data_IF_743352659612
#
_entry.id   IF_743352659612
#
_cell.length_a   1.000
_cell.length_b   1.000
_cell.length_c   1.000
_cell.angle_alpha   90.00
_cell.angle_beta   90.00
_cell.angle_gamma   90.00
#
_symmetry.space_group_name_H-M   'P 1'
#
loop_
_entity.id
_entity.type
_entity.pdbx_description
1 polymer ?
#
# COMPACT_ATOMS: atom_id res chain seq x y z
N UNK A 1 -22.87 -25.61 -9.01
CA UNK A 1 -22.60 -24.67 -9.83
C UNK A 1 -22.22 -22.94 -9.42
N UNK A 2 -21.65 -22.86 -8.58
CA UNK A 2 -21.79 -21.25 -8.06
C UNK A 2 -20.63 -20.43 -8.36
N UNK A 3 -21.02 -19.37 -9.01
CA UNK A 3 -20.08 -18.33 -9.88
C UNK A 3 -19.86 -17.10 -8.61
N UNK A 4 -18.28 -17.82 -8.69
CA UNK A 4 -18.42 -16.83 -7.17
C UNK A 4 -17.34 -15.41 -8.55
N UNK A 5 -18.28 -14.38 -9.14
CA UNK A 5 -18.07 -12.86 -9.41
C UNK A 5 -17.65 -11.99 -8.59
N UNK A 6 -16.86 -12.05 -7.71
CA UNK A 6 -15.97 -11.21 -7.30
C UNK A 6 -16.12 -9.46 -7.77
N UNK A 7 -15.89 -9.12 -6.74
CA UNK A 7 -15.79 -7.60 -6.59
C UNK A 7 -14.48 -7.40 -6.94
N UNK A 8 -14.25 -6.10 -7.73
CA UNK A 8 -13.05 -5.75 -8.61
C UNK A 8 -11.72 -5.96 -7.88
N UNK A 9 -11.07 -6.89 -8.49
CA UNK A 9 -9.82 -7.46 -8.19
C UNK A 9 -8.17 -6.47 -7.82
N UNK A 10 -8.39 -5.69 -8.50
CA UNK A 10 -7.52 -4.39 -8.27
C UNK A 10 -6.80 -3.61 -6.83
N UNK A 11 -7.52 -3.72 -5.65
CA UNK A 11 -7.20 -3.67 -4.08
C UNK A 11 -7.36 -4.70 -3.62
N UNK A 12 -7.57 -6.46 -4.30
CA UNK A 12 -8.10 -7.56 -2.84
C UNK A 12 -6.76 -7.97 -3.18
N UNK A 13 -5.89 -8.10 -4.32
CA UNK A 13 -4.78 -9.32 -4.45
C UNK A 13 -3.53 -8.86 -3.06
N UNK A 14 -3.23 -7.93 -3.31
CA UNK A 14 -2.03 -7.92 -2.69
C UNK A 14 -2.26 -7.62 -0.78
N UNK A 15 -3.50 -7.48 -0.37
CA UNK A 15 -4.34 -7.84 1.00
C UNK A 15 -4.86 -9.05 1.51
N UNK A 16 -5.03 -9.94 0.04
CA UNK A 16 -6.61 -10.98 0.54
C UNK A 16 -4.96 -12.47 1.29
N UNK A 17 -4.06 -12.14 1.32
CA UNK A 17 -2.87 -13.28 2.56
C UNK A 17 -4.22 -13.25 3.85
N UNK A 18 -5.25 -12.84 3.95
CA UNK A 18 -6.18 -12.78 5.09
C UNK A 18 -7.25 -13.70 4.70
N UNK A 19 -7.18 -14.86 5.13
CA UNK A 19 -8.48 -15.85 5.38
C UNK A 19 -8.30 -16.31 6.72
N UNK A 20 -9.26 -16.18 7.58
CA UNK A 20 -9.81 -16.35 8.59
C UNK A 20 -9.07 -18.19 8.52
N UNK A 21 -8.36 -18.51 9.82
CA UNK A 21 -8.30 -19.79 10.32
C UNK A 21 -9.30 -19.52 11.94
N UNK A 22 -10.03 -20.51 12.12
CA UNK A 22 -10.77 -20.66 13.55
C UNK A 22 -9.62 -20.97 14.60
N UNK A 23 -10.19 -20.38 15.79
CA UNK A 23 -9.94 -20.38 16.96
C UNK A 23 -9.43 -21.98 17.57
N UNK A 24 -8.50 -21.95 18.15
CA UNK A 24 -8.32 -22.95 18.73
C UNK A 24 -7.51 -22.73 20.28
N UNK A 25 -7.83 -23.53 21.17
CA UNK A 25 -7.78 -23.53 22.68
C UNK A 25 -6.07 -22.73 23.19
N UNK A 26 -6.03 -22.17 24.10
CA UNK A 26 -4.52 -21.76 24.80
C UNK A 26 -4.13 -22.83 25.68
N UNK A 27 -2.93 -23.09 26.38
CA UNK A 27 -2.71 -23.88 27.40
C UNK A 27 -2.03 -22.39 28.26
N UNK A 28 -2.72 -22.81 29.61
CA UNK A 28 -1.63 -22.28 30.71
C UNK A 28 -0.14 -22.14 30.46
N UNK A 29 1.20 -21.62 30.94
CA UNK A 29 1.89 -21.57 31.39
C UNK A 29 2.20 -20.80 32.65
N UNK A 30 2.71 -20.89 33.30
CA UNK A 30 3.21 -20.96 34.73
C UNK A 30 4.46 -20.28 35.04
N UNK A 31 4.12 -19.10 36.22
CA UNK A 31 5.09 -18.58 36.77
C UNK A 31 6.50 -18.91 37.49
N UNK A 32 7.61 -18.56 37.16
CA UNK A 32 8.83 -19.07 37.94
C UNK A 32 9.21 -17.38 38.27
N UNK A 33 9.50 -16.90 39.43
CA UNK A 33 9.97 -15.70 39.68
C UNK A 33 11.66 -16.66 40.05
N UNK A 34 12.66 -15.64 39.86
CA UNK A 34 13.94 -15.41 40.28
C UNK A 34 14.66 -14.16 40.30
N UNK A 35 14.94 -14.41 41.49
CA UNK A 35 15.93 -13.32 42.44
C UNK A 35 17.04 -13.59 41.66
N UNK A 36 17.71 -12.08 41.24
CA UNK A 36 19.42 -12.16 41.35
C UNK A 36 19.74 -10.46 42.30
N UNK A 37 20.39 -10.67 42.55
CA UNK A 37 21.33 -10.11 43.88
C UNK A 37 22.27 -8.91 43.06
N UNK A 38 21.68 -8.00 43.86
CA UNK A 38 23.15 -6.75 43.47
C UNK A 38 24.57 -6.72 44.18
N UNK A 39 25.40 -6.41 43.02
CA UNK A 39 27.10 -6.56 43.87
C UNK A 39 27.35 -5.00 43.56
N UNK A 40 27.50 -3.94 44.11
CA UNK A 40 28.27 -2.76 44.17
C UNK A 40 29.95 -3.36 44.01
N UNK A 41 29.94 -3.00 42.71
CA UNK A 41 31.92 -2.12 42.47
C UNK A 41 31.71 -0.72 42.47
N UNK A 42 32.49 -0.04 43.19
CA UNK A 42 32.90 1.09 43.01
C UNK A 42 34.06 1.60 42.36
N UNK A 43 33.91 2.25 41.22
CA UNK A 43 35.41 2.38 40.70
C UNK A 43 35.38 4.06 39.90
N UNK A 44 36.57 4.59 40.29
CA UNK A 44 37.01 5.90 40.44
C UNK A 44 37.13 6.29 38.81
N UNK A 45 36.69 7.86 38.97
CA UNK A 45 36.52 8.04 37.48
C UNK A 45 37.66 9.09 37.59
N UNK A 46 38.14 9.50 36.70
CA UNK A 46 39.35 10.51 36.25
C UNK A 46 38.69 11.66 34.78
N UNK A 47 38.65 12.63 35.41
CA UNK A 47 38.17 13.40 34.14
C UNK A 47 39.12 13.20 33.20
N UNK A 48 39.23 13.32 32.15
CA UNK A 48 39.61 13.43 30.55
C UNK A 48 39.11 14.41 29.75
N UNK A 49 39.41 15.99 30.07
CA UNK A 49 39.03 16.99 29.18
C UNK A 49 39.57 16.94 27.73
N UNK A 50 39.11 16.42 26.68
CA UNK A 50 39.18 16.19 25.17
C UNK A 50 37.73 16.66 24.60
N UNK A 51 38.32 18.45 24.42
CA UNK A 51 37.78 19.20 23.44
C UNK A 51 37.41 18.77 22.44
N UNK A 52 36.99 17.85 21.44
CA UNK A 52 36.76 17.70 20.21
C UNK A 52 35.23 18.42 19.51
N UNK A 53 35.75 19.74 18.85
CA UNK A 53 34.53 20.44 18.38
C UNK A 53 34.30 19.77 17.52
N UNK A 54 32.95 19.48 17.87
CA UNK A 54 31.67 18.38 16.38
C UNK A 54 31.58 19.42 15.76
N UNK A 55 31.53 18.80 14.28
CA UNK A 55 31.06 19.85 13.02
C UNK A 55 29.97 20.54 13.30
N UNK A 56 29.61 21.56 12.63
CA UNK A 56 28.51 22.13 13.33
C UNK A 56 27.30 21.33 12.38
N UNK A 57 26.93 21.03 12.93
CA UNK A 57 25.35 19.99 11.73
C UNK A 57 24.77 21.16 11.38
N UNK A 58 24.78 21.41 9.91
CA UNK A 58 23.77 22.18 9.04
C UNK A 58 22.40 22.15 9.23
N UNK A 59 21.47 22.69 10.30
CA UNK A 59 20.48 22.02 10.70
C UNK A 59 19.67 23.20 9.41
N UNK A 60 19.56 21.96 8.80
CA UNK A 60 17.96 21.89 6.95
C UNK A 60 17.91 20.64 7.49
N UNK A 61 16.53 20.85 8.19
CA UNK A 61 15.02 19.96 8.25
C UNK A 61 15.19 20.08 6.89
N UNK A 62 14.99 18.67 5.95
CA UNK A 62 14.59 18.08 4.97
C UNK A 62 12.92 18.90 4.65
N UNK A 63 12.53 19.16 3.54
CA UNK A 63 10.94 19.46 3.55
C UNK A 63 10.34 17.66 3.28
N UNK A 64 8.81 18.30 3.10
CA UNK A 64 8.05 16.81 3.23
C UNK A 64 9.01 16.33 1.71
N UNK A 65 8.54 17.86 0.73
CA UNK A 65 8.59 17.18 -0.71
C UNK A 65 10.31 16.67 -0.85
N UNK A 66 11.19 17.01 -0.46
CA UNK A 66 12.19 16.57 -0.42
C UNK A 66 12.76 15.15 -0.07
N UNK A 67 11.88 14.63 0.98
CA UNK A 67 12.08 13.15 1.59
C UNK A 67 11.28 12.84 0.55
N UNK A 68 10.42 12.81 0.20
CA UNK A 68 9.26 11.79 -0.81
C UNK A 68 10.03 11.50 -2.03
N UNK A 69 11.00 12.67 -2.99
CA UNK A 69 11.67 12.69 -4.01
C UNK A 69 13.19 12.00 -3.60
N UNK A 70 13.73 11.84 -2.24
CA UNK A 70 14.70 10.81 -2.16
C UNK A 70 14.18 9.73 -1.97
N UNK A 71 12.77 9.36 -1.10
CA UNK A 71 12.56 7.89 -1.48
C UNK A 71 11.74 7.21 -2.47
N UNK A 72 11.49 8.52 -3.33
CA UNK A 72 10.81 7.86 -5.02
C UNK A 72 12.27 7.46 -5.83
N UNK A 73 13.14 8.65 -5.41
CA UNK A 73 14.46 8.46 -6.81
C UNK A 73 14.91 6.69 -6.24
N UNK A 74 15.50 6.93 -4.72
CA UNK A 74 16.04 5.33 -4.20
C UNK A 74 15.20 4.30 -4.63
N UNK A 75 13.99 3.97 -4.54
CA UNK A 75 13.20 2.69 -5.46
C UNK A 75 13.01 2.76 -6.67
N UNK A 76 13.75 3.68 -7.58
CA UNK A 76 13.46 3.48 -9.00
C UNK A 76 15.17 3.33 -9.36
N UNK A 77 16.03 3.45 -8.03
CA UNK A 77 17.81 2.84 -8.72
C UNK A 77 18.70 2.33 -8.37
N UNK A 78 17.77 1.06 -7.51
CA UNK A 78 18.43 -0.17 -6.72
C UNK A 78 17.94 -1.41 -6.55
N UNK A 79 19.18 -2.32 -6.94
CA UNK A 79 18.67 -4.09 -6.93
C UNK A 79 18.83 -3.94 -5.75
N UNK A 80 17.65 -4.70 -5.77
CA UNK A 80 17.65 -6.10 -4.15
C UNK A 80 16.85 -6.98 -3.70
N UNK A 81 17.02 -7.94 -2.74
CA UNK A 81 16.46 -9.11 -2.54
C UNK A 81 15.82 -8.83 -1.42
N UNK A 82 14.67 -9.37 -0.52
CA UNK A 82 14.38 -9.35 0.52
C UNK A 82 13.13 -9.95 0.71
N UNK A 83 12.68 -10.02 2.16
CA UNK A 83 11.87 -10.72 2.89
C UNK A 83 11.28 -9.47 3.05
N UNK A 84 9.74 -9.17 3.30
CA UNK A 84 8.66 -8.28 3.53
C UNK A 84 7.89 -8.75 4.31
N UNK A 85 7.59 -8.52 5.57
CA UNK A 85 6.32 -8.63 6.36
C UNK A 85 5.84 -7.64 6.81
N UNK A 86 4.26 -7.83 6.31
CA UNK A 86 3.25 -6.86 6.75
C UNK A 86 2.86 -7.19 7.82
N UNK A 87 2.02 -6.43 9.09
CA UNK A 87 1.23 -6.44 10.38
C UNK A 87 0.24 -5.67 10.12
N UNK A 88 -0.70 -5.84 10.33
CA UNK A 88 -2.07 -5.35 10.62
C UNK A 88 -3.01 -5.75 11.44
N UNK A 89 -2.90 -5.26 12.62
CA UNK A 89 -3.98 -5.51 13.78
C UNK A 89 -3.32 -7.11 14.28
N UNK A 90 -4.06 -8.28 14.31
CA UNK A 90 -3.86 -9.91 14.83
C UNK A 90 -2.91 -10.64 13.74
N UNK A 91 -2.76 -10.08 12.76
CA UNK A 91 -2.85 -10.54 11.39
C UNK A 91 -1.39 -9.91 11.08
N UNK A 92 -0.38 -10.96 10.36
CA UNK A 92 0.86 -11.11 9.57
C UNK A 92 1.12 -11.66 8.28
N UNK A 93 1.60 -11.24 7.25
CA UNK A 93 1.62 -11.96 6.19
C UNK A 93 3.18 -11.76 5.72
N UNK A 94 3.80 -12.81 4.95
CA UNK A 94 5.38 -12.05 4.41
C UNK A 94 5.86 -13.02 2.99
N UNK A 95 6.33 -12.03 2.36
CA UNK A 95 6.58 -12.20 0.77
C UNK A 95 7.93 -12.30 0.90
N UNK A 96 8.57 -13.04 -0.46
CA UNK A 96 10.11 -12.71 -0.99
C UNK A 96 9.65 -11.30 -2.26
N UNK A 97 10.93 -10.86 -1.89
CA UNK A 97 10.57 -9.68 -3.27
C UNK A 97 12.06 -9.82 -3.64
N UNK A 98 11.83 -9.63 -5.25
CA UNK A 98 13.28 -9.42 -6.12
C UNK A 98 12.67 -7.70 -6.94
N UNK A 99 13.61 -7.06 -6.47
CA UNK A 99 13.87 -5.89 -7.41
C UNK A 99 14.77 -5.46 -8.39
N UNK A 100 14.53 -4.94 -9.45
CA UNK A 100 15.82 -4.55 -10.34
C UNK A 100 15.40 -3.63 -11.28
N UNK A 101 16.12 -2.32 -11.41
CA UNK A 101 16.27 -1.68 -12.11
C UNK A 101 17.34 -1.22 -13.20
N UNK A 102 16.93 -0.35 -14.06
CA UNK A 102 17.74 -0.20 -15.26
C UNK A 102 18.21 1.18 -15.82
N UNK A 103 17.35 2.30 -15.12
CA UNK A 103 17.39 3.63 -15.47
C UNK A 103 16.26 3.75 -16.16
N UNK A 104 15.62 2.79 -17.02
CA UNK A 104 14.48 3.14 -18.12
C UNK A 104 13.46 2.00 -17.59
N UNK A 105 13.57 1.04 -17.52
CA UNK A 105 12.73 -0.20 -16.66
C UNK A 105 12.90 -0.41 -15.41
N UNK A 106 11.79 -0.80 -14.68
CA UNK A 106 11.51 -1.87 -13.68
C UNK A 106 10.73 -2.92 -13.46
N UNK A 107 11.82 -3.61 -13.01
CA UNK A 107 10.98 -4.85 -12.82
C UNK A 107 10.87 -5.77 -11.27
N UNK A 108 10.23 -6.29 -10.97
CA UNK A 108 9.63 -6.85 -9.65
C UNK A 108 8.97 -8.24 -9.58
N UNK A 109 9.68 -8.94 -8.73
CA UNK A 109 8.76 -10.30 -8.39
C UNK A 109 8.56 -10.09 -7.34
N UNK A 110 7.30 -10.12 -6.89
CA UNK A 110 6.94 -10.99 -5.41
C UNK A 110 6.28 -12.43 -4.95
N UNK A 111 6.24 -12.80 -4.22
CA UNK A 111 6.72 -14.36 -4.06
C UNK A 111 5.30 -14.53 -2.51
N UNK A 112 4.27 -14.92 -2.43
CA UNK A 112 3.67 -15.20 -0.96
C UNK A 112 4.46 -16.43 -0.46
N UNK A 113 4.87 -16.03 0.68
CA UNK A 113 5.41 -17.32 1.79
C UNK A 113 4.40 -17.55 2.71
N UNK A 114 3.11 -16.60 2.94
CA UNK A 114 2.31 -16.88 4.29
C UNK A 114 1.50 -16.76 2.90
N UNK A 115 0.27 -18.00 3.46
CA UNK A 115 -1.23 -18.64 2.94
C UNK A 115 -1.20 -18.94 1.39
N UNK A 116 -2.49 -18.62 0.97
CA UNK A 116 -2.30 -19.41 -0.71
C UNK A 116 -0.84 -19.10 -1.60
N UNK A 117 -0.45 -19.52 -2.38
CA UNK A 117 0.35 -19.53 -3.05
C UNK A 117 0.16 -18.46 -4.47
N UNK A 118 1.33 -17.54 -4.16
CA UNK A 118 0.76 -16.61 -5.32
C UNK A 118 2.47 -15.78 -5.89
N UNK A 119 2.44 -15.80 -7.67
CA UNK A 119 3.71 -14.86 -7.62
C UNK A 119 3.31 -13.69 -8.61
N UNK A 120 3.42 -12.55 -8.58
CA UNK A 120 2.69 -11.17 -9.39
C UNK A 120 4.59 -10.98 -9.76
N UNK A 121 4.46 -10.84 -10.89
CA UNK A 121 5.51 -10.12 -11.49
C UNK A 121 5.06 -8.89 -12.34
N UNK A 122 5.82 -7.80 -11.95
CA UNK A 122 5.58 -5.97 -12.33
C UNK A 122 6.87 -5.81 -13.35
N UNK A 123 6.30 -5.21 -14.51
CA UNK A 123 6.92 -4.55 -15.22
C UNK A 123 7.13 -3.05 -15.54
N UNK A 124 6.95 -2.00 -15.14
CA UNK A 124 6.82 -1.09 -15.27
C UNK A 124 5.28 -0.85 -14.58
N UNK A 125 4.32 -0.27 -15.28
CA UNK A 125 2.92 -0.66 -15.31
C UNK A 125 2.19 -1.84 -15.04
N UNK A 126 2.89 -2.32 -16.13
CA UNK A 126 2.16 -3.90 -16.40
C UNK A 126 2.48 -5.06 -15.18
N UNK A 127 1.16 -5.50 -15.05
CA UNK A 127 1.38 -6.14 -14.05
C UNK A 127 1.13 -7.84 -14.13
N UNK A 128 1.22 -8.85 -14.01
CA UNK A 128 1.12 -10.14 -13.92
C UNK A 128 0.82 -10.72 -12.76
N UNK A 129 -0.04 -11.32 -12.26
CA UNK A 129 -0.67 -12.33 -10.79
C UNK A 129 -0.97 -13.46 -11.33
N UNK A 130 0.05 -14.81 -11.25
CA UNK A 130 0.05 -16.35 -10.91
C UNK A 130 -1.00 -16.76 -9.58
N UNK A 131 -2.17 -17.31 -10.02
CA UNK A 131 -2.48 -18.16 -8.69
C UNK A 131 -2.41 -19.48 -8.96
N UNK A 132 -1.75 -20.47 -8.90
CA UNK A 132 -1.16 -21.55 -9.59
C UNK A 132 -2.55 -22.65 -8.92
N UNK A 133 -3.50 -22.51 -7.31
CA UNK A 133 -4.37 -23.28 -6.80
C UNK A 133 -5.75 -23.11 -8.34
N UNK A 134 -5.73 -22.35 -8.69
CA UNK A 134 -6.99 -21.89 -9.95
C UNK A 134 -6.21 -22.16 -11.05
N UNK A 135 -4.88 -22.22 -11.46
CA UNK A 135 -3.97 -22.00 -12.62
C UNK A 135 -4.76 -21.04 -13.36
N UNK A 136 -4.86 -19.87 -12.78
CA UNK A 136 -5.57 -18.79 -13.23
C UNK A 136 -4.41 -17.73 -13.35
N UNK A 137 -3.94 -16.77 -14.41
CA UNK A 137 -3.47 -15.86 -14.35
C UNK A 137 -3.88 -14.56 -14.91
N UNK A 138 -3.80 -12.97 -13.92
CA UNK A 138 -4.43 -11.95 -14.35
C UNK A 138 -3.26 -10.75 -14.31
N UNK A 139 -3.68 -10.32 -15.81
CA UNK A 139 -2.67 -9.45 -16.02
C UNK A 139 -3.51 -8.16 -16.18
N UNK A 140 -2.69 -7.02 -15.49
CA UNK A 140 -3.43 -5.51 -14.92
C UNK A 140 -2.67 -4.52 -15.11
N UNK A 141 -2.53 -3.04 -15.13
CA UNK A 141 -1.90 -2.03 -15.57
C UNK A 141 -2.35 -1.42 -13.82
N UNK A 142 -1.21 -1.52 -13.35
CA UNK A 142 -1.02 -0.72 -12.09
C UNK A 142 0.26 0.16 -12.10
N UNK A 143 0.22 0.99 -11.32
CA UNK A 143 1.11 2.50 -10.77
C UNK A 143 1.66 1.98 -9.95
N UNK A 144 1.38 0.77 -9.18
CA UNK A 144 1.72 0.51 -7.81
C UNK A 144 1.63 -0.91 -7.65
N UNK A 145 2.53 -2.02 -6.98
CA UNK A 145 1.82 -3.03 -6.22
C UNK A 145 1.79 -2.76 -4.60
N UNK A 146 1.41 -1.68 -4.37
CA UNK A 146 0.90 -1.03 -3.10
C UNK A 146 1.64 -2.13 -1.57
N UNK A 147 3.01 -2.11 -1.77
CA UNK A 147 3.73 -2.50 -0.69
C UNK A 147 4.13 -1.48 0.32
N UNK A 148 5.21 -0.36 -0.21
CA UNK A 148 4.76 0.78 0.34
C UNK A 148 4.07 1.98 -0.60
N UNK A 149 3.45 2.68 0.14
CA UNK A 149 2.76 3.90 -0.42
C UNK A 149 3.71 4.14 -1.67
N UNK A 150 3.60 3.88 -2.75
CA UNK A 150 4.38 4.85 -4.42
C UNK A 150 3.68 6.17 -3.92
N UNK A 151 5.02 7.20 -3.43
CA UNK A 151 5.04 8.18 -4.33
C UNK A 151 4.69 8.96 -5.32
N UNK A 152 3.05 8.92 -5.97
CA UNK A 152 2.40 8.94 -6.98
C UNK A 152 3.24 9.87 -7.60
N UNK A 153 4.19 9.93 -7.94
CA UNK A 153 4.31 11.51 -9.19
C UNK A 153 5.57 12.05 -8.28
N UNK A 154 5.62 13.18 -8.63
CA UNK A 154 6.65 14.13 -7.89
C UNK A 154 5.78 14.76 -7.03
N UNK A 155 5.99 15.09 -5.86
CA UNK A 155 5.49 15.14 -4.55
C UNK A 155 5.23 16.59 -5.32
N UNK A 156 3.73 17.14 -5.70
CA UNK A 156 3.98 18.76 -5.98
C UNK A 156 4.16 19.24 -4.73
N UNK A 157 4.58 20.78 -4.67
CA UNK A 157 4.32 21.96 -3.42
C UNK A 157 3.24 21.68 -2.58
N UNK A 158 1.95 21.05 -2.79
CA UNK A 158 0.80 20.72 -2.09
C UNK A 158 0.67 20.00 -1.12
N UNK A 159 1.83 18.77 -1.29
CA UNK A 159 1.59 17.59 0.32
C UNK A 159 2.07 18.48 1.11
N UNK A 160 2.83 19.85 1.52
CA UNK A 160 3.46 20.54 2.74
C UNK A 160 2.36 20.93 3.10
N UNK A 161 1.40 21.33 2.46
CA UNK A 161 -0.01 22.12 2.96
C UNK A 161 -1.08 20.61 4.11
N UNK A 162 -0.81 19.68 3.49
CA UNK A 162 -1.87 18.75 4.27
C UNK A 162 -0.48 17.65 4.95
N UNK A 163 0.61 17.69 5.44
CA UNK A 163 1.40 17.43 5.92
C UNK A 163 2.91 17.68 6.24
N UNK A 164 2.92 17.50 7.63
CA UNK A 164 4.75 18.28 8.05
C UNK A 164 5.71 16.85 8.55
N UNK A 165 6.56 17.42 8.35
CA UNK A 165 7.75 16.30 8.45
C UNK A 165 8.56 16.80 9.90
N UNK A 166 9.09 15.00 11.10
CA UNK A 166 9.62 15.45 12.02
C UNK A 166 10.48 14.25 11.51
N UNK A 167 11.45 14.83 11.84
CA UNK A 167 12.73 13.83 12.12
C UNK A 167 13.20 13.15 13.41
N UNK A 168 13.09 12.07 13.66
CA UNK A 168 13.11 11.50 14.93
C UNK A 168 14.44 10.84 15.42
N UNK A 169 15.41 10.92 14.48
CA UNK A 169 16.95 10.29 14.42
C UNK A 169 16.44 8.80 13.64
N UNK A 170 17.76 8.44 13.80
CA UNK A 170 18.19 6.55 13.27
C UNK A 170 18.12 5.60 13.94
N UNK A 171 17.71 4.10 13.77
CA UNK A 171 17.31 2.73 14.09
C UNK A 171 18.01 1.91 13.16
N UNK A 172 17.88 1.11 13.29
CA UNK A 172 18.39 -0.29 12.86
C UNK A 172 17.25 -1.05 12.20
N UNK A 173 16.81 -1.49 11.26
CA UNK A 173 16.31 -2.19 10.83
C UNK A 173 16.62 -3.17 9.60
N UNK A 174 16.64 -4.51 9.70
CA UNK A 174 17.07 -5.54 8.76
C UNK A 174 18.52 -5.37 8.31
N UNK A 175 18.96 -5.43 9.88
CA UNK A 175 20.68 -4.87 9.46
C UNK A 175 21.13 -3.37 9.06
N UNK A 176 20.38 -3.03 8.57
CA UNK A 176 21.00 -1.34 8.17
C UNK A 176 20.79 -0.54 9.00
N UNK A 177 21.30 0.83 8.66
CA UNK A 177 21.11 1.75 9.90
C UNK A 177 20.28 3.08 8.67
N UNK A 178 19.33 3.14 9.14
CA UNK A 178 17.71 4.33 8.22
C UNK A 178 17.53 5.11 9.36
N UNK A 179 17.65 6.29 8.59
CA UNK A 179 17.03 7.98 9.08
C UNK A 179 15.29 7.19 9.21
N UNK A 180 14.64 7.50 10.51
CA UNK A 180 13.43 7.79 10.76
C UNK A 180 12.96 9.33 10.58
N UNK A 181 11.70 9.17 9.92
CA UNK A 181 10.90 10.25 9.59
C UNK A 181 9.25 9.82 9.78
N UNK A 182 9.05 11.01 10.63
CA UNK A 182 7.38 10.76 10.98
C UNK A 182 6.67 12.27 9.59
N UNK A 183 5.98 11.56 8.96
CA UNK A 183 4.42 12.13 8.38
C UNK A 183 3.63 13.03 8.90
N UNK A 184 3.31 13.94 9.37
CA UNK A 184 2.11 14.40 10.23
C UNK A 184 1.18 14.47 9.83
N UNK A 185 -0.07 14.55 9.30
CA UNK A 185 -0.84 15.09 8.89
C UNK A 185 -1.42 16.23 9.38
N UNK A 186 -2.33 17.35 8.80
CA UNK A 186 -2.68 18.69 9.09
C UNK A 186 -4.11 18.25 9.53
N UNK A 187 -4.43 17.84 9.35
CA UNK A 187 -6.01 17.61 9.08
C UNK A 187 -6.33 16.02 9.74
N UNK A 188 -7.89 15.67 9.79
CA UNK A 188 -8.40 14.35 10.23
C UNK A 188 -8.73 13.74 8.99
N UNK A 189 -8.49 13.98 7.50
CA UNK A 189 -8.70 13.64 6.76
C UNK A 189 -7.85 11.94 5.97
N UNK A 190 -6.84 12.25 6.66
CA UNK A 190 -5.59 11.21 6.14
C UNK A 190 -5.02 10.77 7.81
N UNK A 191 -4.47 9.52 7.23
CA UNK A 191 -3.44 9.26 7.86
C UNK A 191 -1.86 9.46 8.30
N UNK A 192 -0.92 9.55 9.09
CA UNK A 192 0.38 9.75 9.82
C UNK A 192 1.02 8.67 8.82
N UNK A 193 1.96 8.84 8.68
CA UNK A 193 3.51 7.94 8.62
C UNK A 193 4.56 8.22 9.56
N UNK A 194 5.28 6.64 9.66
CA UNK A 194 6.44 6.63 10.12
C UNK A 194 7.28 6.03 9.15
N UNK A 195 8.64 6.53 8.98
CA UNK A 195 9.18 6.06 7.33
C UNK A 195 10.75 5.68 7.83
N UNK A 196 10.85 4.72 7.80
CA UNK A 196 12.47 4.39 7.73
C UNK A 196 13.06 4.48 6.53
N UNK A 197 14.09 4.96 6.27
CA UNK A 197 14.69 4.74 4.90
C UNK A 197 16.62 4.87 5.29
N UNK A 198 17.31 3.74 4.74
CA UNK A 198 18.09 3.45 4.89
C UNK A 198 19.33 4.82 4.36
N UNK A 199 20.31 5.12 5.20
CA UNK A 199 20.75 6.24 5.51
C UNK A 199 21.51 6.77 4.14
N UNK A 200 22.17 5.64 3.53
CA UNK A 200 23.32 5.64 2.14
C UNK A 200 22.29 5.59 0.99
N UNK A 201 20.96 4.91 0.84
CA UNK A 201 20.68 4.95 -0.69
C UNK A 201 19.20 5.18 -0.95
N UNK A 202 18.64 5.63 0.72
CA UNK A 202 17.40 6.37 0.73
C UNK A 202 16.05 5.44 0.70
N UNK A 203 16.05 3.87 0.40
CA UNK A 203 15.33 2.81 0.22
C UNK A 203 14.87 2.42 1.92
N UNK A 204 13.40 2.55 1.49
CA UNK A 204 12.13 2.21 2.46
C UNK A 204 12.93 0.88 3.02
N UNK A 205 12.81 0.91 4.16
CA UNK A 205 13.32 -0.62 4.67
C UNK A 205 12.16 -0.86 5.91
N UNK A 206 11.97 0.40 6.33
CA UNK A 206 10.11 -0.06 7.43
C UNK A 206 9.34 1.26 7.25
N UNK A 207 8.20 0.58 7.02
CA UNK A 207 6.88 2.02 7.36
C UNK A 207 5.87 1.55 8.11
N UNK A 208 5.57 1.97 8.81
CA UNK A 208 3.96 2.22 9.66
C UNK A 208 2.91 3.39 9.07
N UNK A 209 1.79 2.97 9.06
CA UNK A 209 0.44 3.72 8.67
C UNK A 209 0.05 4.36 10.73
N UNK A 210 -0.41 5.65 10.61
CA UNK A 210 -0.31 5.57 12.02
C UNK A 210 -2.03 6.23 11.86
N UNK A 211 -2.47 5.86 13.13
CA UNK A 211 -4.12 6.51 12.85
C UNK A 211 -3.88 7.56 13.73
N UNK A 212 -5.23 7.67 14.65
CA UNK A 212 -5.18 8.69 15.29
C UNK A 212 -4.43 8.73 16.93
N UNK A 213 -4.00 9.60 17.40
CA UNK A 213 -2.82 9.11 18.59
C UNK A 213 -1.88 9.09 18.54
N UNK A 214 -1.33 8.50 17.09
CA UNK A 214 -0.21 7.74 16.46
C UNK A 214 0.14 5.97 17.01
N UNK A 215 -1.36 5.89 16.99
CA UNK A 215 -1.68 4.03 17.06
C UNK A 215 -1.26 3.69 15.67
N UNK A 216 -0.44 2.48 15.59
CA UNK A 216 -0.36 2.00 14.19
C UNK A 216 -0.59 0.73 14.20
N UNK A 217 -1.20 1.04 13.14
CA UNK A 217 -2.70 0.74 12.01
C UNK A 217 -1.84 -0.38 11.58
N UNK A 218 -1.33 -0.13 10.59
CA UNK A 218 -0.04 -1.12 9.92
C UNK A 218 1.45 -1.20 9.95
N UNK A 219 2.18 -1.78 9.92
CA UNK A 219 3.38 -1.58 9.64
C UNK A 219 3.90 -3.02 8.16
N UNK A 220 4.96 -2.37 7.45
CA UNK A 220 5.59 -3.12 6.57
C UNK A 220 7.39 -2.80 6.82
N UNK A 221 7.29 -4.09 7.12
CA UNK A 221 9.09 -3.83 7.30
C UNK A 221 9.57 -5.11 6.44
N UNK A 222 11.03 -4.74 6.15
CA UNK A 222 11.89 -5.84 5.81
C UNK A 222 12.18 -6.82 7.41
N UNK A 223 12.79 -7.97 6.94
CA UNK A 223 13.27 -9.01 7.99
C UNK A 223 14.51 -9.34 7.60
N UNK A 224 14.71 -9.43 6.22
CA UNK A 224 16.09 -9.35 5.34
C UNK A 224 15.94 -8.75 4.23
N UNK A 225 16.95 -7.99 4.37
CA UNK A 225 17.63 -7.24 3.08
C UNK A 225 18.89 -7.51 2.46
N UNK A 226 19.31 -7.89 0.92
CA UNK A 226 20.07 -7.69 0.77
C UNK A 226 19.91 -6.61 -0.46
N UNK A 227 20.73 -5.20 -0.42
CA UNK A 227 20.78 -4.38 -1.33
C UNK A 227 22.01 -4.62 -2.36
N UNK A 228 21.58 -3.85 -4.01
CA UNK A 228 22.94 -3.82 -4.62
C UNK A 228 23.00 -5.98 -5.23
N UNK A 229 21.86 -6.39 -4.67
CA UNK A 229 21.99 -8.00 -5.20
C UNK A 229 21.87 -8.01 -6.65
N UNK A 230 22.12 -9.55 -7.34
CA UNK A 230 22.10 -9.37 -9.12
C UNK A 230 21.00 -10.10 -9.07
N UNK A 231 20.28 -9.35 -9.02
CA UNK A 231 18.99 -9.75 -9.88
C UNK A 231 18.48 -9.51 -11.53
N UNK A 232 18.60 -10.84 -12.50
CA UNK A 232 18.37 -10.38 -13.38
C UNK A 232 16.73 -10.14 -14.20
N UNK A 233 17.01 -8.76 -14.97
CA UNK A 233 15.77 -8.33 -15.41
C UNK A 233 15.50 -9.57 -16.71
N UNK A 234 16.70 -10.21 -17.06
CA UNK A 234 16.02 -11.19 -18.37
C UNK A 234 15.39 -12.57 -18.24
N UNK A 235 16.18 -13.00 -16.39
CA UNK A 235 14.96 -13.80 -15.77
C UNK A 235 13.84 -13.73 -15.71
N UNK A 236 13.59 -12.45 -15.15
CA UNK A 236 12.04 -11.82 -14.71
C UNK A 236 11.30 -11.72 -15.78
N UNK A 237 11.77 -11.18 -17.23
CA UNK A 237 11.36 -10.82 -18.32
C UNK A 237 11.00 -12.05 -19.34
N UNK A 238 11.33 -13.38 -18.62
CA UNK A 238 11.19 -14.60 -19.12
C UNK A 238 9.62 -15.43 -18.45
N UNK A 239 9.84 -15.06 -16.79
CA UNK A 239 9.16 -15.60 -15.88
C UNK A 239 8.03 -15.26 -16.16
N UNK A 240 7.81 -13.32 -16.38
CA UNK A 240 6.86 -12.85 -16.76
C UNK A 240 6.02 -12.88 -18.02
N UNK A 241 6.47 -13.83 -18.97
CA UNK A 241 5.95 -14.37 -19.95
C UNK A 241 5.58 -15.65 -20.12
N UNK A 242 5.92 -16.70 -19.19
CA UNK A 242 5.77 -17.67 -19.01
C UNK A 242 4.14 -18.12 -18.32
N UNK A 243 2.94 -18.48 -19.08
CA UNK A 243 1.81 -18.80 -19.05
C UNK A 243 1.47 -19.68 -19.48
N UNK A 244 2.27 -20.48 -19.77
CA UNK A 244 1.93 -22.21 -20.09
C UNK A 244 0.67 -22.91 -18.99
N UNK A 245 -0.64 -23.12 -18.96
CA UNK A 245 -1.40 -24.12 -18.17
C UNK A 245 -1.74 -23.40 -16.93
N UNK A 246 -1.96 -22.04 -17.33
CA UNK A 246 -2.73 -20.64 -16.85
C UNK A 246 -3.57 -20.45 -18.19
N UNK A 247 -4.71 -20.18 -17.52
CA UNK A 247 -6.16 -19.28 -17.79
C UNK A 247 -5.42 -18.02 -17.46
N UNK A 248 -5.82 -17.14 -18.72
CA UNK A 248 -4.94 -15.55 -18.50
C UNK A 248 -6.09 -14.48 -18.28
N UNK A 249 -6.38 -13.81 -17.59
CA UNK A 249 -7.64 -13.04 -17.92
C UNK A 249 -6.92 -11.30 -17.80
N UNK A 250 -7.32 -10.93 -18.57
CA UNK A 250 -7.13 -9.56 -19.16
C UNK A 250 -8.04 -8.54 -19.11
N UNK A 251 -8.49 -8.00 -18.46
CA UNK A 251 -9.78 -7.16 -18.29
C UNK A 251 -9.27 -5.88 -19.35
N UNK A 252 -10.38 -5.33 -20.50
CA UNK A 252 -10.02 -4.55 -20.85
C UNK A 252 -10.67 -3.52 -20.49
N UNK A 253 -9.62 -2.78 -19.97
CA UNK A 253 -10.28 -1.18 -19.32
C UNK A 253 -10.05 -0.19 -20.22
N UNK A 254 -11.11 0.76 -20.49
CA UNK A 254 -11.40 2.20 -21.05
C UNK A 254 -11.46 3.27 -20.39
N UNK A 255 -10.32 4.00 -20.84
CA UNK A 255 -10.43 5.75 -20.11
C UNK A 255 -11.34 6.48 -20.64
N UNK A 256 -12.01 7.11 -19.28
CA UNK A 256 -12.89 7.86 -19.45
C UNK A 256 -13.25 9.21 -18.15
N UNK A 257 -14.29 9.73 -18.27
CA UNK A 257 -14.46 10.68 -16.99
C UNK A 257 -15.51 10.40 -16.37
N UNK A 258 -15.41 10.44 -15.12
CA UNK A 258 -16.91 10.37 -14.45
C UNK A 258 -18.18 11.31 -14.63
N UNK A 259 -18.43 12.10 -15.29
CA UNK A 259 -18.76 12.97 -15.78
C UNK A 259 -19.51 12.26 -16.99
N UNK A 260 -18.75 11.81 -18.16
CA UNK A 260 -18.97 11.05 -19.36
C UNK A 260 -20.12 9.94 -18.80
N UNK A 261 -19.99 8.64 -17.71
CA UNK A 261 -20.40 7.73 -17.61
C UNK A 261 -21.62 8.36 -16.47
N UNK A 262 -21.90 9.91 -15.97
CA UNK A 262 -23.26 10.56 -15.60
C UNK A 262 -22.63 10.65 -13.93
N UNK A 263 -21.27 10.96 -13.56
CA UNK A 263 -21.57 10.76 -12.22
C UNK A 263 -20.91 11.95 -12.01
N UNK A 264 -20.59 12.39 -10.94
CA UNK A 264 -20.27 13.81 -9.82
C UNK A 264 -20.05 13.47 -8.70
N UNK A 265 -19.15 14.23 -7.86
CA UNK A 265 -19.06 14.37 -6.84
C UNK A 265 -19.52 15.57 -6.28
N UNK A 266 -20.62 16.09 -5.32
CA UNK A 266 -21.02 17.10 -4.81
C UNK A 266 -20.33 18.12 -4.39
N UNK A 267 -19.58 17.69 -3.76
CA UNK A 267 -18.09 18.38 -2.80
C UNK A 267 -17.04 17.92 -3.23
N UNK A 268 -16.00 18.47 -3.22
CA UNK A 268 -14.64 18.31 -3.14
C UNK A 268 -14.38 17.34 -1.93
N UNK A 269 -13.31 16.65 -1.82
CA UNK A 269 -12.50 16.13 -0.40
C UNK A 269 -11.05 16.75 -0.52
N UNK A 270 -11.15 17.82 0.66
CA UNK A 270 -9.91 18.98 0.72
C UNK A 270 -8.46 17.59 0.44
N UNK A 271 -7.42 18.25 -0.27
CA UNK A 271 -6.26 17.73 -0.58
C UNK A 271 -6.79 16.63 -1.86
N UNK A 272 -7.58 15.47 -1.76
CA UNK A 272 -7.57 14.81 -2.57
C UNK A 272 -8.02 14.85 -4.50
N UNK A 273 -6.72 15.19 -4.93
CA UNK A 273 -7.27 15.34 -6.98
C UNK A 273 -7.87 14.02 -7.53
N UNK A 274 -8.56 14.11 -8.57
CA UNK A 274 -8.84 12.59 -9.62
C UNK A 274 -7.62 12.61 -10.22
N UNK A 275 -7.02 11.22 -10.07
CA UNK A 275 -5.65 10.66 -10.90
C UNK A 275 -6.27 10.10 -12.24
N UNK A 276 -7.64 8.90 -11.91
CA UNK A 276 -7.74 8.34 -13.20
C UNK A 276 -9.22 7.70 -13.48
N UNK A 277 -9.81 7.59 -14.23
CA UNK A 277 -11.14 7.19 -14.55
C UNK A 277 -11.38 6.31 -15.70
N UNK A 278 -12.02 4.86 -15.30
CA UNK A 278 -11.54 3.81 -16.08
C UNK A 278 -13.38 2.89 -15.96
N UNK A 279 -13.69 2.54 -17.26
CA UNK A 279 -14.59 1.49 -16.99
C UNK A 279 -14.08 -0.07 -17.65
N UNK A 280 -14.54 -0.77 -17.04
CA UNK A 280 -14.05 -2.24 -17.46
C UNK A 280 -15.12 -2.83 -18.14
N UNK A 281 -15.22 -3.69 -19.69
CA UNK A 281 -15.71 -4.16 -20.30
C UNK A 281 -15.42 -5.54 -19.68
N UNK A 282 -16.86 -5.42 -19.42
CA UNK A 282 -17.85 -6.89 -18.49
C UNK A 282 -17.88 -7.81 -19.86
N UNK A 283 -17.44 -9.03 -19.93
CA UNK A 283 -17.68 -10.33 -21.34
C UNK A 283 -18.97 -10.65 -20.98
N UNK A 284 -19.78 -10.94 -22.49
CA UNK A 284 -21.16 -10.83 -22.31
C UNK A 284 -21.92 -9.99 -21.99
N UNK A 285 -21.55 -9.07 -21.52
CA UNK A 285 -22.73 -8.28 -21.17
C UNK A 285 -22.94 -7.50 -22.30
N UNK A 286 -24.16 -7.38 -22.26
CA UNK A 286 -25.39 -6.82 -23.50
C UNK A 286 -25.37 -5.16 -23.43
N UNK A 287 -25.05 -5.01 -22.00
CA UNK A 287 -25.21 -3.43 -21.58
C UNK A 287 -25.04 -2.33 -22.02
N UNK A 288 -25.04 -1.40 -22.69
CA UNK A 288 -24.58 -0.34 -23.51
C UNK A 288 -24.67 0.97 -22.84
N UNK A 289 -23.81 1.76 -22.95
CA UNK A 289 -24.29 3.05 -22.45
C UNK A 289 -23.65 3.51 -21.43
N UNK A 290 -23.80 4.92 -20.89
CA UNK A 290 -22.87 5.43 -19.77
C UNK A 290 -23.55 4.62 -18.19
N UNK A 291 -22.69 4.30 -17.47
CA UNK A 291 -23.11 3.99 -16.45
C UNK A 291 -23.20 1.95 -16.25
N UNK A 292 -23.07 1.91 -17.52
CA UNK A 292 -23.39 0.54 -17.50
C UNK A 292 -22.42 -0.23 -17.25
N UNK A 293 -21.51 0.14 -17.17
CA UNK A 293 -20.47 -0.57 -17.20
C UNK A 293 -19.70 -0.13 -15.80
N UNK A 294 -18.57 -0.94 -15.26
CA UNK A 294 -18.44 -0.81 -13.80
C UNK A 294 -17.45 0.34 -14.16
N UNK A 295 -17.61 1.29 -13.32
CA UNK A 295 -16.79 1.85 -13.07
C UNK A 295 -15.02 2.07 -11.95
N UNK A 296 -13.86 2.44 -12.15
CA UNK A 296 -13.38 2.96 -11.28
C UNK A 296 -13.09 4.63 -11.49
N UNK A 297 -13.25 4.92 -10.58
CA UNK A 297 -12.44 6.49 -10.29
C UNK A 297 -11.37 6.62 -9.35
N UNK A 298 -10.44 7.07 -9.54
CA UNK A 298 -8.89 7.49 -8.30
C UNK A 298 -8.95 8.46 -8.36
N UNK A 299 -8.71 8.91 -6.64
CA UNK A 299 -8.22 9.67 -6.01
C UNK A 299 -7.22 10.11 -5.46
N UNK A 300 -5.72 10.85 -5.53
CA UNK A 300 -4.87 10.88 -4.38
C UNK A 300 -4.73 12.01 -4.23
N UNK A 301 -3.78 12.12 -2.53
CA UNK A 301 -3.52 13.40 -2.00
C UNK A 301 -2.00 13.91 -2.46
N UNK A 302 -1.54 12.39 -2.99
CA UNK A 302 -0.05 12.07 -3.28
C UNK A 302 1.01 11.04 -2.48
N UNK A 303 -0.41 10.91 -1.28
CA UNK A 303 0.08 9.59 -0.45
C UNK A 303 -0.77 8.49 -0.41
N UNK A 304 -1.72 9.08 -0.02
CA UNK A 304 -2.86 8.31 -0.04
C UNK A 304 -3.71 8.12 -1.28
N UNK A 305 -4.55 7.08 -1.25
CA UNK A 305 -5.46 7.23 -2.29
C UNK A 305 -6.80 6.72 -2.14
N UNK A 306 -7.68 7.10 -2.49
CA UNK A 306 -9.29 6.61 -2.62
C UNK A 306 -9.65 6.08 -3.86
N UNK A 307 -10.39 5.21 -4.16
CA UNK A 307 -10.80 4.46 -5.02
C UNK A 307 -12.61 4.35 -5.08
N UNK A 308 -13.28 4.83 -5.66
CA UNK A 308 -14.84 4.81 -6.24
C UNK A 308 -14.90 3.51 -6.91
N UNK A 309 -15.69 2.78 -6.76
CA UNK A 309 -15.97 1.57 -7.91
C UNK A 309 -17.68 1.56 -7.83
N UNK A 310 -17.98 2.34 -8.93
CA UNK A 310 -19.69 2.33 -9.29
C UNK A 310 -19.83 0.68 -10.07
N UNK A 311 -20.72 0.16 -9.98
CA UNK A 311 -21.66 -1.05 -10.80
C UNK A 311 -22.72 -0.75 -10.89
N UNK A 312 -23.54 -1.28 -11.98
CA UNK A 312 -24.97 -1.73 -11.53
C UNK A 312 -25.33 -2.55 -10.56
N UNK A 313 -26.74 -2.46 -9.80
CA UNK A 313 -27.24 -3.14 -8.50
C UNK A 313 -27.54 -4.60 -9.04
N UNK A 314 -26.75 -4.94 -8.23
CA UNK A 314 -27.39 -7.13 -8.44
C UNK A 314 -27.69 -7.51 -6.74
N UNK A 315 -28.71 -7.51 -6.88
CA UNK A 315 -29.42 -8.04 -5.28
C UNK A 315 -29.36 -9.21 -4.98
N UNK A 316 -28.25 -10.25 -5.72
CA UNK A 316 -27.68 -11.16 -5.09
C UNK A 316 -26.28 -11.17 -4.82
N UNK A 317 -25.61 -9.96 -5.27
CA UNK A 317 -24.36 -9.98 -4.98
C UNK A 317 -24.13 -8.52 -4.03
N UNK A 318 -25.30 -7.94 -3.97
CA UNK A 318 -24.97 -6.67 -3.31
C UNK A 318 -25.96 -6.55 -1.85
N UNK A 319 -25.81 -7.19 -0.99
CA UNK A 319 -26.84 -7.65 0.26
C UNK A 319 -27.30 -7.06 1.19
N UNK A 320 -26.28 -6.00 1.64
CA UNK A 320 -26.21 -4.86 2.39
C UNK A 320 -24.82 -3.83 2.26
N UNK A 321 -25.56 -2.56 2.46
CA UNK A 321 -24.50 -1.36 3.24
C UNK A 321 -23.76 -1.70 4.00
N UNK A 322 -22.68 -1.50 4.00
CA UNK A 322 -21.70 -2.11 4.99
C UNK A 322 -20.15 -1.26 5.17
N UNK A 323 -19.46 -1.38 5.99
CA UNK A 323 -18.20 -0.74 6.35
C UNK A 323 -17.38 -2.29 6.51
N UNK A 324 -15.64 -2.32 6.09
CA UNK A 324 -14.82 -3.03 6.82
C UNK A 324 -13.34 -2.11 7.00
N UNK A 325 -12.77 -2.77 7.95
CA UNK A 325 -11.63 -2.49 8.37
C UNK A 325 -10.34 -3.63 8.25
N UNK A 326 -9.66 -3.75 7.49
CA UNK A 326 -8.51 -4.39 7.72
C UNK A 326 -7.32 -3.22 7.65
N UNK A 327 -6.32 -3.15 8.63
CA UNK A 327 -5.27 -2.39 8.96
C UNK A 327 -5.34 -1.44 8.66
N UNK A 328 -4.61 -0.23 7.84
CA UNK A 328 -4.49 0.62 7.10
C UNK A 328 -6.04 0.69 6.21
N UNK A 329 -6.77 0.17 5.45
CA UNK A 329 -7.27 0.02 4.63
C UNK A 329 -8.73 -0.37 5.37
N UNK A 330 -9.44 0.80 4.83
CA UNK A 330 -11.05 1.13 4.75
C UNK A 330 -11.54 0.94 3.34
N UNK A 331 -13.47 0.19 3.78
CA UNK A 331 -13.93 0.45 2.69
C UNK A 331 -15.24 0.77 3.09
N UNK A 332 -16.45 1.27 2.23
CA UNK A 332 -17.70 1.54 2.48
C UNK A 332 -18.36 1.19 1.26
N UNK A 333 -19.59 0.68 1.73
CA UNK A 333 -20.49 -0.07 0.30
C UNK A 333 -21.56 0.72 1.32
N UNK A 334 -21.87 1.31 -0.23
CA UNK A 334 -23.65 1.71 -0.21
C UNK A 334 -24.25 1.69 -1.49
N UNK A 335 -25.31 2.04 -1.39
CA UNK A 335 -26.74 1.87 -2.98
C UNK A 335 -26.80 3.19 -3.24
N UNK A 336 -26.73 3.38 -4.39
CA UNK A 336 -26.69 5.06 -4.72
C UNK A 336 -27.68 4.73 -5.75
N UNK A 337 -29.32 5.04 -5.71
CA UNK A 337 -29.90 4.61 -6.95
C UNK A 337 -30.33 3.15 -7.54
N UNK A 338 -29.74 2.80 -8.70
CA UNK A 338 -29.77 1.49 -9.30
C UNK A 338 -28.20 1.05 -9.69
N UNK A 339 -27.11 1.78 -8.80
CA UNK A 339 -25.79 1.60 -8.97
C UNK A 339 -25.47 0.98 -7.21
N UNK A 340 -24.44 0.33 -6.95
CA UNK A 340 -23.87 -0.28 -6.06
C UNK A 340 -22.51 0.54 -6.24
N UNK A 341 -22.12 1.40 -5.45
CA UNK A 341 -20.76 2.29 -4.69
C UNK A 341 -19.93 1.40 -3.89
N UNK A 342 -18.70 1.00 -3.96
CA UNK A 342 -17.68 0.69 -2.95
C UNK A 342 -16.39 2.10 -3.17
N UNK A 343 -16.43 2.19 -1.85
CA UNK A 343 -15.10 2.85 -1.44
C UNK A 343 -14.15 2.69 -0.75
N UNK A 344 -13.37 2.72 -1.31
CA UNK A 344 -11.74 1.74 -0.82
C UNK A 344 -10.31 2.60 -0.32
N UNK A 345 -10.02 2.89 0.19
CA UNK A 345 -8.91 3.39 0.35
C UNK A 345 -7.75 3.40 1.60
N UNK A 346 -6.95 3.76 1.96
CA UNK A 346 -6.14 4.14 3.29
C UNK A 346 -6.13 5.19 3.88
N UNK A 347 -7.16 5.84 4.15
CA UNK A 347 -7.88 6.77 4.91
C UNK A 347 -8.40 6.71 6.05
N UNK A 348 -8.81 7.72 6.82
CA UNK A 348 -9.69 7.22 7.82
C UNK A 348 -10.97 7.58 7.60
N UNK A 349 -11.99 6.81 8.28
CA UNK A 349 -13.50 6.38 7.55
C UNK A 349 -14.53 7.00 7.41
N UNK A 350 -14.22 8.42 7.95
CA UNK A 350 -14.91 9.62 8.07
C UNK A 350 -14.51 10.33 6.70
N UNK A 351 -13.07 10.03 5.37
CA UNK A 351 -12.85 10.61 4.70
C UNK A 351 -13.72 9.45 3.48
N UNK A 352 -13.66 8.31 3.52
CA UNK A 352 -14.31 7.47 2.25
C UNK A 352 -15.67 7.69 2.83
N UNK A 353 -16.37 7.95 3.94
CA UNK A 353 -17.63 8.22 4.27
C UNK A 353 -18.36 9.96 3.49
N UNK A 354 -17.03 10.62 3.12
CA UNK A 354 -17.68 11.99 2.62
C UNK A 354 -17.61 11.59 1.26
N UNK A 355 -16.47 10.93 0.57
CA UNK A 355 -16.55 10.22 -1.06
C UNK A 355 -17.90 9.98 -0.91
N UNK A 356 -18.51 8.46 -0.38
CA UNK A 356 -19.40 7.70 -0.44
C UNK A 356 -20.94 8.93 -0.71
N UNK A 357 -20.82 9.94 0.29
CA UNK A 357 -21.49 10.68 0.39
C UNK A 357 -21.94 11.74 -0.64
N UNK A 358 -20.66 12.46 -0.76
CA UNK A 358 -20.54 13.16 -2.31
C UNK A 358 -20.78 12.61 -3.52
N UNK A 359 -21.02 11.30 -3.76
CA UNK A 359 -20.92 10.77 -5.49
C UNK A 359 -22.63 10.54 -5.73
N UNK A 360 -22.94 11.48 -6.36
CA UNK A 360 -24.36 11.57 -7.31
C UNK A 360 -24.20 11.24 -8.75
N UNK A 361 -25.21 11.01 -9.41
CA UNK A 361 -25.76 10.43 -10.21
C UNK A 361 -26.20 11.97 -11.07
N UNK A 362 -25.80 12.55 -12.19
CA UNK A 362 -25.93 13.42 -13.10
C UNK A 362 -26.88 13.13 -14.19
N UNK A 363 -26.92 12.16 -14.16
CA UNK A 363 -28.31 11.33 -15.35
C UNK A 363 -28.77 9.53 -14.59
N UNK A 364 -30.32 10.62 -14.87
CA UNK A 364 -30.67 9.32 -14.44
C UNK A 364 -30.92 8.09 -15.20
#
# INVERSE_FOLDING_TARGET
MTSILSLPVANREVRSAWHFLPFSKRPRVRRWSLVVLVALASGFVLPVHGQQSAPAATDGTRSVSEWLTRLHEASQRRAYIGTLVVSAGSAMSASKIWHVCDGSQQMERVDTLTGAPRTTIRRNKEVITFVPESKTAFVEKRESLGMFPEFLGRPGNQIEQFYSVREIGAQRVAGHLADMVELLPRDDLRFGYRIWSEQQTGLVVKLQTLGGQGAVLEQVAFSELQMDAPVSMDKLKRLMKETRGYEVHKPVLKKTTAEAEGWRLSESVPGFTPMSCHTREVPGSTAKGPGMAPMQWVFSDGLASVSLFVEPFDPQRHLAESSAIVGATHSVNRRVGDHWLTVLGEVPPATLRRFALSLERTRP
#
